data_IF_492121713798
#
_entry.id   IF_492121713798
#
_cell.length_a   1.000
_cell.length_b   1.000
_cell.length_c   1.000
_cell.angle_alpha   90.00
_cell.angle_beta   90.00
_cell.angle_gamma   90.00
#
_symmetry.space_group_name_H-M   'P 1'
#
loop_
_entity.id
_entity.type
_entity.pdbx_description
1 polymer ?
#
# COMPACT_ATOMS: atom_id res chain seq x y z
N UNK A 1 -17.98 -0.30 3.21
CA UNK A 1 -19.06 -0.18 4.21
C UNK A 1 -20.22 -1.04 3.32
N UNK A 2 -19.92 -1.63 1.84
CA UNK A 2 -21.09 -2.53 1.66
C UNK A 2 -21.06 -3.89 2.26
N UNK A 3 -19.74 -4.54 2.74
CA UNK A 3 -20.03 -5.34 3.01
C UNK A 3 -20.08 -5.62 4.76
N UNK A 4 -19.78 -4.69 5.56
CA UNK A 4 -20.36 -4.61 7.16
C UNK A 4 -21.70 -4.58 6.55
N UNK A 5 -22.49 -4.08 5.86
CA UNK A 5 -23.70 -3.79 5.66
C UNK A 5 -24.69 -5.24 5.26
N UNK A 6 -24.15 -5.81 4.39
CA UNK A 6 -24.20 -7.37 4.12
C UNK A 6 -23.95 -8.54 5.43
N UNK A 7 -23.27 -8.19 6.00
CA UNK A 7 -22.55 -9.22 7.35
C UNK A 7 -23.83 -8.73 8.17
N UNK A 8 -24.35 -7.95 8.09
CA UNK A 8 -24.74 -7.11 9.35
C UNK A 8 -26.52 -7.30 9.29
N UNK A 9 -27.16 -7.74 7.68
CA UNK A 9 -28.60 -8.38 7.30
C UNK A 9 -28.16 -9.35 7.91
N UNK A 10 -26.76 -10.40 8.10
CA UNK A 10 -27.38 -11.65 8.21
C UNK A 10 -27.30 -12.34 9.57
N UNK A 11 -26.84 -11.36 10.57
CA UNK A 11 -26.92 -11.58 12.48
C UNK A 11 -28.29 -12.00 12.52
N UNK A 12 -27.88 -13.32 13.46
CA UNK A 12 -29.36 -13.82 14.47
C UNK A 12 -30.49 -12.66 14.79
N UNK A 13 -31.49 -13.24 15.27
CA UNK A 13 -32.39 -12.09 16.42
C UNK A 13 -32.47 -12.43 17.12
N UNK A 14 -31.96 -11.31 18.51
CA UNK A 14 -31.06 -11.54 19.57
C UNK A 14 -29.91 -11.55 19.74
N UNK A 15 -28.75 -11.68 19.16
CA UNK A 15 -27.33 -11.98 18.97
C UNK A 15 -26.91 -11.00 19.65
N UNK A 16 -26.87 -9.70 20.29
CA UNK A 16 -26.36 -8.48 20.86
C UNK A 16 -26.57 -9.02 22.56
N UNK A 17 -27.48 -10.49 22.33
CA UNK A 17 -27.81 -10.48 24.22
C UNK A 17 -27.36 -11.91 24.04
N UNK A 18 -27.19 -12.96 23.46
CA UNK A 18 -26.62 -14.16 23.23
C UNK A 18 -25.99 -14.26 22.16
N UNK A 19 -24.73 -14.61 21.80
CA UNK A 19 -23.68 -14.90 21.34
C UNK A 19 -23.78 -16.57 20.94
N UNK A 20 -24.32 -17.45 21.16
CA UNK A 20 -24.82 -18.89 21.33
C UNK A 20 -25.83 -18.81 19.68
N UNK A 21 -26.40 -17.72 19.69
CA UNK A 21 -27.38 -17.86 18.54
C UNK A 21 -26.42 -17.76 17.04
N UNK A 22 -25.11 -17.64 17.07
CA UNK A 22 -24.19 -17.61 15.92
C UNK A 22 -23.99 -19.02 15.68
N UNK A 23 -24.14 -19.77 16.57
CA UNK A 23 -24.17 -21.25 16.21
C UNK A 23 -25.64 -21.78 15.33
N UNK A 24 -25.84 -21.29 15.15
CA UNK A 24 -27.44 -21.29 13.73
C UNK A 24 -26.86 -21.10 12.85
N UNK A 25 -25.82 -19.87 12.69
CA UNK A 25 -25.16 -19.83 11.16
C UNK A 25 -24.49 -20.90 10.31
N UNK A 26 -24.46 -20.63 8.89
CA UNK A 26 -23.60 -21.53 8.25
C UNK A 26 -22.20 -21.33 8.43
N UNK A 27 -21.57 -22.65 8.08
CA UNK A 27 -20.20 -21.96 8.61
C UNK A 27 -19.49 -21.14 7.78
N UNK A 28 -20.11 -20.71 6.81
CA UNK A 28 -19.09 -20.09 5.41
C UNK A 28 -19.62 -18.59 5.99
N UNK A 29 -20.56 -18.47 6.85
CA UNK A 29 -21.26 -16.99 6.54
C UNK A 29 -20.40 -16.37 8.38
N UNK A 30 -20.18 -17.79 9.37
CA UNK A 30 -19.30 -17.62 10.36
C UNK A 30 -17.85 -17.18 10.30
N UNK A 31 -17.17 -17.56 9.02
CA UNK A 31 -15.94 -17.68 8.34
C UNK A 31 -16.05 -16.09 7.95
N UNK A 32 -16.93 -15.56 7.10
CA UNK A 32 -17.18 -14.06 6.84
C UNK A 32 -17.15 -13.20 7.67
N UNK A 33 -17.95 -13.62 8.88
CA UNK A 33 -17.84 -12.64 9.97
C UNK A 33 -16.68 -12.73 10.75
N UNK A 34 -15.81 -13.79 10.99
CA UNK A 34 -14.49 -13.96 11.84
C UNK A 34 -13.51 -13.07 10.79
N UNK A 35 -13.59 -13.43 9.26
CA UNK A 35 -12.63 -12.73 8.93
C UNK A 35 -12.73 -11.33 8.76
N UNK A 36 -13.83 -10.95 8.38
CA UNK A 36 -14.57 -9.46 8.41
C UNK A 36 -13.82 -8.54 9.75
N UNK A 37 -14.33 -9.20 11.20
CA UNK A 37 -14.10 -9.28 12.26
C UNK A 37 -11.98 -9.01 12.56
N UNK A 38 -11.55 -9.82 12.41
CA UNK A 38 -10.20 -9.87 12.02
C UNK A 38 -9.42 -9.03 11.44
N UNK A 39 -10.04 -8.68 9.85
CA UNK A 39 -9.74 -7.72 9.12
C UNK A 39 -10.12 -6.29 9.70
N UNK A 40 -10.66 -5.90 10.74
CA UNK A 40 -11.09 -4.66 11.46
C UNK A 40 -10.20 -4.57 12.46
N UNK A 41 -8.95 -5.34 13.12
CA UNK A 41 -8.61 -5.92 13.95
C UNK A 41 -6.72 -5.59 13.59
N UNK A 42 -7.00 -5.44 12.42
CA UNK A 42 -5.35 -5.64 11.39
C UNK A 42 -5.01 -4.06 11.60
N UNK A 43 -3.82 -3.52 11.56
CA UNK A 43 -3.39 -1.92 11.56
C UNK A 43 -1.84 -2.29 11.02
N UNK A 44 -1.63 -1.83 10.12
CA UNK A 44 -0.21 -1.61 9.69
C UNK A 44 0.38 -0.28 10.03
N UNK A 45 0.39 0.40 10.67
CA UNK A 45 1.01 1.17 11.21
C UNK A 45 2.09 2.00 11.33
N UNK A 46 2.75 2.37 10.38
CA UNK A 46 4.06 2.80 10.43
C UNK A 46 4.54 4.14 11.59
N UNK A 47 5.63 3.79 12.30
CA UNK A 47 6.18 5.14 12.60
C UNK A 47 7.46 5.51 11.82
N UNK A 48 7.37 6.80 11.65
CA UNK A 48 8.74 7.86 11.20
C UNK A 48 9.40 8.66 11.82
N UNK A 49 10.61 7.96 12.47
CA UNK A 49 11.75 8.50 12.74
C UNK A 49 13.07 9.34 12.14
N UNK A 50 13.58 10.69 12.28
CA UNK A 50 14.49 10.57 11.47
C UNK A 50 14.57 10.53 10.12
N UNK A 51 13.54 10.69 9.39
CA UNK A 51 13.51 10.67 8.01
C UNK A 51 12.49 9.09 7.41
N UNK A 52 13.50 8.37 8.27
CA UNK A 52 13.48 6.88 8.42
C UNK A 52 11.69 6.08 8.52
N UNK A 53 11.01 5.41 7.70
CA UNK A 53 9.77 4.88 8.25
C UNK A 53 9.98 3.23 8.45
N UNK A 54 9.49 2.71 9.59
CA UNK A 54 10.02 1.44 10.07
C UNK A 54 9.07 0.80 8.53
N UNK A 55 9.28 -0.81 9.16
CA UNK A 55 9.01 -1.71 8.23
C UNK A 55 7.44 -1.69 9.43
N UNK A 56 6.58 -2.35 8.05
CA UNK A 56 5.11 -2.77 8.73
C UNK A 56 4.80 -4.09 8.99
N UNK A 57 4.40 -4.29 10.21
CA UNK A 57 4.33 -5.46 11.15
C UNK A 57 3.49 -6.56 10.27
N UNK A 58 2.75 -6.16 9.15
CA UNK A 58 2.30 -7.05 8.08
C UNK A 58 2.65 -7.45 6.90
N UNK A 59 4.45 -6.94 6.95
CA UNK A 59 5.21 -6.93 5.65
C UNK A 59 4.73 -8.69 4.99
N UNK A 60 4.68 -9.56 5.71
CA UNK A 60 4.99 -10.95 5.49
C UNK A 60 3.24 -11.51 5.20
N UNK A 61 2.06 -11.06 6.08
CA UNK A 61 0.89 -10.83 5.70
C UNK A 61 0.48 -10.53 4.09
N UNK A 62 1.22 -8.67 4.33
CA UNK A 62 0.55 -8.48 3.03
C UNK A 62 1.09 -8.66 1.60
N UNK A 63 2.66 -9.69 1.64
CA UNK A 63 3.13 -10.20 -0.02
C UNK A 63 2.36 -11.39 0.20
N UNK A 64 1.80 -12.47 1.16
CA UNK A 64 1.26 -13.28 0.99
C UNK A 64 -0.18 -13.22 0.57
N UNK A 65 -1.11 -12.07 0.41
CA UNK A 65 -2.23 -12.14 0.36
C UNK A 65 -2.27 -11.04 -1.30
N UNK A 66 -0.67 -10.75 -1.27
CA UNK A 66 -0.67 -10.04 -2.96
C UNK A 66 -1.19 -8.87 -2.74
N UNK A 67 -1.30 -8.16 -1.39
CA UNK A 67 -1.95 -6.58 -1.06
C UNK A 67 -1.19 -5.87 -1.61
N UNK A 68 -1.25 -4.82 -2.20
CA UNK A 68 -0.47 -3.49 -2.49
C UNK A 68 -1.06 -2.50 -2.27
N UNK A 69 -0.54 -1.35 -1.56
CA UNK A 69 -1.28 0.18 -1.35
C UNK A 69 -1.61 0.64 -2.70
N UNK A 70 -1.06 0.34 -3.87
CA UNK A 70 -1.14 1.23 -5.30
C UNK A 70 -2.08 0.76 -5.89
N UNK A 71 -3.08 -0.16 -5.32
CA UNK A 71 -4.08 -0.68 -5.62
C UNK A 71 -5.29 0.38 -5.33
N UNK A 72 -5.51 0.70 -4.17
CA UNK A 72 -6.08 1.70 -3.13
C UNK A 72 -5.70 3.01 -3.02
N UNK A 73 -4.71 3.28 -3.25
CA UNK A 73 -4.53 4.78 -3.32
C UNK A 73 -2.99 5.38 -4.82
N UNK A 74 -3.49 6.08 -4.71
CA UNK A 74 -2.61 7.16 -5.79
C UNK A 74 -2.57 8.48 -5.62
N UNK A 75 -0.86 9.19 -5.76
CA UNK A 75 -0.47 10.26 -5.57
C UNK A 75 -1.21 11.08 -5.86
N UNK A 76 -1.80 12.37 -5.82
CA UNK A 76 -2.46 13.84 -6.26
C UNK A 76 -1.86 14.82 -5.79
N UNK A 77 -2.34 15.98 -6.12
CA UNK A 77 -1.59 17.58 -5.59
C UNK A 77 -2.86 17.58 -4.31
N UNK A 78 -3.94 17.10 -4.48
CA UNK A 78 -4.79 17.05 -2.87
C UNK A 78 -3.94 16.16 -1.72
N UNK A 79 -3.49 14.98 -2.21
CA UNK A 79 -3.22 14.17 -0.91
C UNK A 79 -1.86 14.21 -0.44
N UNK A 80 -1.18 14.34 -1.50
CA UNK A 80 0.28 14.13 -1.56
C UNK A 80 1.64 15.33 -1.58
N UNK A 81 1.36 15.20 -3.36
CA UNK A 81 2.04 16.40 -3.92
C UNK A 81 2.01 17.84 -3.25
N UNK A 82 1.02 18.07 -3.04
CA UNK A 82 1.01 19.61 -2.76
C UNK A 82 1.52 19.83 -1.17
N UNK A 83 1.83 18.32 -0.42
CA UNK A 83 2.34 18.60 0.63
C UNK A 83 4.08 18.52 0.89
N UNK A 84 4.24 18.34 -0.19
CA UNK A 84 5.95 17.68 -0.93
C UNK A 84 6.56 19.48 -0.91
N UNK A 85 7.60 19.21 -0.65
CA UNK A 85 8.61 20.90 -1.28
C UNK A 85 8.89 20.20 -2.90
N UNK A 86 9.57 20.90 -3.64
CA UNK A 86 9.44 21.23 -5.02
C UNK A 86 10.54 19.63 -5.73
N UNK A 87 11.46 20.43 -4.92
CA UNK A 87 13.14 18.98 -4.56
C UNK A 87 12.11 17.36 -4.56
N UNK A 88 11.53 17.14 -4.07
CA UNK A 88 10.75 16.00 -3.25
C UNK A 88 9.84 15.65 -4.25
N UNK A 89 9.08 16.48 -5.13
CA UNK A 89 8.01 16.36 -6.37
C UNK A 89 9.25 15.78 -7.48
N UNK A 90 10.27 16.47 -7.71
CA UNK A 90 10.87 16.11 -8.69
C UNK A 90 12.00 14.38 -8.65
N UNK A 91 12.22 14.18 -7.37
CA UNK A 91 12.62 13.25 -6.71
C UNK A 91 11.84 11.81 -6.62
N UNK A 92 10.34 12.14 -6.79
CA UNK A 92 9.14 11.27 -7.01
C UNK A 92 9.21 10.85 -8.47
N UNK A 93 8.91 12.05 -9.47
CA UNK A 93 8.97 11.87 -10.58
C UNK A 93 10.25 10.74 -11.17
N UNK A 94 11.22 11.21 -10.92
CA UNK A 94 12.61 10.60 -11.65
C UNK A 94 12.31 9.17 -11.00
N UNK A 95 11.92 8.94 -9.60
CA UNK A 95 12.18 7.62 -9.01
C UNK A 95 10.71 6.87 -9.31
N UNK A 96 10.10 7.22 -10.17
CA UNK A 96 8.70 7.18 -10.97
C UNK A 96 9.16 7.03 -12.43
N UNK A 97 11.00 6.76 -13.01
CA UNK A 97 10.76 6.50 -13.87
C UNK A 97 10.58 7.76 -14.56
N UNK A 98 10.20 9.17 -14.71
CA UNK A 98 9.75 10.06 -15.52
C UNK A 98 10.81 11.50 -15.45
N UNK A 99 11.43 10.89 -15.93
CA UNK A 99 12.81 12.39 -15.75
C UNK A 99 12.77 12.82 -16.81
N UNK A 100 11.93 13.27 -17.90
CA UNK A 100 11.38 14.03 -18.88
C UNK A 100 10.54 15.24 -17.99
N UNK A 101 9.62 14.85 -17.34
CA UNK A 101 8.80 15.87 -16.96
C UNK A 101 9.40 15.68 -15.21
N UNK A 102 10.58 15.77 -14.60
CA UNK A 102 11.11 16.26 -13.91
C UNK A 102 11.95 17.19 -13.65
N UNK A 103 12.35 16.86 -14.64
CA UNK A 103 13.07 18.08 -15.65
C UNK A 103 12.36 19.17 -16.19
N UNK A 104 10.89 19.12 -16.37
CA UNK A 104 10.18 20.05 -16.37
C UNK A 104 9.47 20.78 -15.48
N UNK A 105 8.87 20.10 -14.34
CA UNK A 105 9.32 20.55 -13.16
C UNK A 105 9.39 21.30 -12.61
N UNK A 106 11.28 20.96 -12.47
CA UNK A 106 12.55 22.07 -12.11
C UNK A 106 12.48 23.68 -12.07
N UNK A 107 11.45 24.02 -13.74
CA UNK A 107 11.43 25.27 -14.05
C UNK A 107 9.78 25.81 -13.51
N UNK A 108 9.27 25.14 -13.42
CA UNK A 108 7.75 25.22 -12.84
C UNK A 108 7.51 25.94 -11.38
N UNK A 109 6.55 26.60 -10.81
CA UNK A 109 5.84 26.93 -9.44
C UNK A 109 5.80 25.65 -8.44
N UNK A 110 5.78 25.60 -7.44
CA UNK A 110 5.21 24.70 -6.24
C UNK A 110 4.27 23.96 -7.19
N UNK A 111 3.19 24.69 -7.05
CA UNK A 111 1.73 24.23 -7.12
C UNK A 111 1.87 23.65 -8.42
N UNK A 112 2.07 24.32 -9.42
CA UNK A 112 2.32 23.80 -11.35
C UNK A 112 3.21 22.27 -11.07
N UNK A 113 4.18 22.26 -10.69
CA UNK A 113 4.97 21.01 -10.40
C UNK A 113 4.15 19.73 -9.86
N UNK A 114 3.22 20.34 -8.82
CA UNK A 114 2.36 19.47 -8.00
C UNK A 114 1.67 18.76 -9.01
N UNK A 115 0.64 19.82 -9.77
CA UNK A 115 -0.42 19.11 -10.95
C UNK A 115 -0.17 18.84 -12.02
N UNK A 116 1.49 19.03 -12.34
CA UNK A 116 2.49 18.31 -13.64
C UNK A 116 2.25 16.48 -13.00
N UNK A 117 3.16 16.47 -11.75
CA UNK A 117 3.37 15.12 -10.99
C UNK A 117 2.06 14.38 -11.04
N UNK A 118 0.88 14.96 -10.74
CA UNK A 118 -0.23 14.17 -10.94
C UNK A 118 -0.82 13.63 -12.11
N UNK A 119 -0.59 14.71 -13.09
CA UNK A 119 -0.83 14.49 -14.61
C UNK A 119 -0.44 12.80 -14.99
N UNK A 120 1.13 13.28 -14.46
CA UNK A 120 2.03 12.25 -15.11
C UNK A 120 1.82 10.73 -14.59
N UNK A 121 1.51 10.87 -13.30
CA UNK A 121 1.95 9.67 -12.29
C UNK A 121 0.55 9.17 -12.14
N UNK A 122 -0.52 9.77 -12.71
CA UNK A 122 -2.33 9.50 -12.70
C UNK A 122 -2.50 7.72 -13.12
N UNK A 123 -1.37 7.84 -14.12
CA UNK A 123 -2.03 6.04 -15.16
C UNK A 123 -0.80 4.83 -14.12
N UNK A 124 0.18 5.71 -13.97
CA UNK A 124 1.12 4.78 -12.96
C UNK A 124 1.16 4.59 -12.03
N UNK A 125 1.04 3.14 -11.65
CA UNK A 125 1.55 2.21 -10.19
C UNK A 125 1.65 2.79 -9.16
N UNK A 126 2.56 4.00 -9.13
CA UNK A 126 4.10 4.32 -8.27
C UNK A 126 3.10 4.86 -7.00
N UNK A 127 3.73 4.24 -6.28
CA UNK A 127 3.44 4.96 -4.25
C UNK A 127 5.12 4.99 -3.90
N UNK A 128 5.02 6.43 -2.85
CA UNK A 128 6.05 6.25 -2.06
C UNK A 128 7.12 4.89 -1.39
N UNK A 129 8.60 5.26 -1.54
CA UNK A 129 9.08 3.42 -0.76
C UNK A 129 8.35 3.24 0.44
N UNK A 130 8.28 3.89 1.10
CA UNK A 130 7.72 3.39 2.13
C UNK A 130 5.83 2.60 2.56
N UNK A 131 5.16 3.10 1.58
CA UNK A 131 4.25 2.12 0.95
C UNK A 131 4.42 1.04 -0.04
N UNK A 132 5.70 0.66 -0.28
CA UNK A 132 5.67 -0.73 -0.76
C UNK A 132 6.24 -1.80 -0.19
N UNK A 133 5.52 -3.07 -0.90
CA UNK A 133 5.58 -3.94 -0.14
C UNK A 133 6.88 -4.48 -0.44
N UNK A 134 7.63 -5.14 0.34
CA UNK A 134 9.11 -5.74 0.81
C UNK A 134 8.73 -6.94 -0.53
N UNK A 135 9.93 -6.63 -1.09
CA UNK A 135 10.35 -7.67 -2.41
C UNK A 135 10.61 -8.79 -1.50
N UNK A 136 9.91 -9.88 -1.26
CA UNK A 136 10.31 -11.37 -0.65
C UNK A 136 11.70 -11.49 -0.97
N UNK A 137 12.72 -11.85 -0.26
CA UNK A 137 14.32 -12.00 -0.19
C UNK A 137 14.50 -13.34 -1.40
N UNK A 138 13.24 -14.14 -1.67
CA UNK A 138 13.94 -15.33 -2.16
C UNK A 138 14.12 -14.89 -3.75
N UNK A 139 14.00 -13.63 -4.28
CA UNK A 139 14.68 -13.23 -5.38
C UNK A 139 15.83 -12.49 -5.45
N UNK A 140 16.65 -12.04 -4.56
CA UNK A 140 17.78 -11.39 -3.86
C UNK A 140 19.26 -12.39 -3.58
N UNK A 141 19.01 -13.55 -3.68
CA UNK A 141 20.11 -14.35 -3.35
C UNK A 141 20.83 -15.32 -4.89
N UNK A 142 19.61 -15.38 -5.90
CA UNK A 142 19.80 -15.58 -7.34
C UNK A 142 21.04 -14.79 -8.08
N UNK A 143 21.03 -13.44 -7.35
CA UNK A 143 21.73 -12.68 -8.47
C UNK A 143 23.54 -12.62 -7.94
N UNK A 144 23.71 -12.40 -6.42
CA UNK A 144 24.83 -12.28 -5.81
C UNK A 144 25.92 -13.99 -6.30
N UNK A 145 25.46 -14.72 -6.37
CA UNK A 145 26.38 -16.48 -7.06
C UNK A 145 26.12 -16.15 -8.58
N UNK A 146 26.34 -15.53 -8.97
CA UNK A 146 26.08 -15.65 -10.63
C UNK A 146 27.40 -14.79 -11.05
N UNK A 147 27.67 -13.98 -10.08
CA UNK A 147 28.79 -12.74 -10.85
C UNK A 147 30.20 -13.18 -10.32
N UNK A 148 30.12 -14.03 -8.99
CA UNK A 148 31.30 -14.61 -8.44
C UNK A 148 31.98 -15.99 -9.31
N UNK A 149 31.09 -15.94 -9.86
CA UNK A 149 31.79 -17.71 -10.65
C UNK A 149 31.82 -17.27 -11.99
N UNK A 150 31.79 -15.70 -12.76
CA UNK A 150 32.10 -15.43 -14.08
C UNK A 150 33.54 -14.83 -14.14
N UNK A 151 34.21 -14.82 -13.04
CA UNK A 151 35.94 -14.18 -13.14
C UNK A 151 36.46 -15.04 -12.61
N UNK A 152 36.52 -16.42 -12.43
CA UNK A 152 37.23 -17.50 -12.34
C UNK A 152 37.10 -18.28 -13.27
N UNK A 153 37.28 -18.01 -14.29
CA UNK A 153 37.70 -19.35 -15.50
C UNK A 153 38.44 -18.59 -16.97
#
# INVERSE_FOLDING_TARGET
MAEKARLAALLPEGWSRDMTTFLSLSQEVLLSLLSFCTACSIHGVQTREHGHTSRSPLDSLESAIGFHMRDWWQPTKANFFGHLQKPQIIDALNDAGLSGAARDAEKMKKGDAAEHAEFHMKDNRWVPGWMCTPRPQAETETTEYRDDQAEAA
#
